data_IF_906792496553
#
_entry.id   IF_906792496553
#
_cell.length_a   1.000
_cell.length_b   1.000
_cell.length_c   1.000
_cell.angle_alpha   90.00
_cell.angle_beta   90.00
_cell.angle_gamma   90.00
#
_symmetry.space_group_name_H-M   'P 1'
#
loop_
_entity.id
_entity.type
_entity.pdbx_description
1 polymer ?
#
# COMPACT_ATOMS: atom_id res chain seq x y z
N UNK A 1 11.78 -14.39 -14.40
CA UNK A 1 11.53 -14.75 -12.86
C UNK A 1 9.72 -15.28 -12.53
N UNK A 2 9.56 -16.54 -12.52
CA UNK A 2 8.63 -16.69 -11.70
C UNK A 2 8.60 -16.71 -10.25
N UNK A 3 7.37 -14.84 -10.06
CA UNK A 3 7.62 -14.94 -8.55
C UNK A 3 6.49 -16.01 -8.29
N UNK A 4 6.77 -16.53 -6.55
CA UNK A 4 6.03 -17.36 -5.74
C UNK A 4 5.00 -17.11 -5.44
N UNK A 5 3.37 -18.00 -5.69
CA UNK A 5 2.28 -18.21 -5.26
C UNK A 5 1.63 -17.26 -6.03
N UNK A 6 1.42 -16.31 -7.15
CA UNK A 6 0.70 -15.88 -7.93
C UNK A 6 1.39 -14.63 -8.20
N UNK A 7 1.70 -13.76 -7.08
CA UNK A 7 2.43 -12.38 -6.82
C UNK A 7 3.30 -12.38 -8.22
N UNK A 8 2.51 -11.15 -9.20
CA UNK A 8 2.95 -10.59 -10.82
C UNK A 8 3.57 -9.37 -10.55
N UNK A 9 4.01 -8.72 -9.44
CA UNK A 9 4.19 -7.20 -9.18
C UNK A 9 5.46 -7.31 -8.41
N UNK A 10 5.96 -5.67 -7.99
CA UNK A 10 6.71 -5.66 -7.17
C UNK A 10 7.04 -4.21 -7.56
N UNK A 11 6.94 -3.75 -5.99
CA UNK A 11 6.86 -2.36 -5.66
C UNK A 11 8.29 -2.16 -4.85
N UNK A 12 9.34 -1.40 -5.38
CA UNK A 12 10.37 -0.52 -5.12
C UNK A 12 10.71 0.11 -4.00
N UNK A 13 10.91 0.26 -2.54
CA UNK A 13 10.98 1.25 -1.52
C UNK A 13 12.21 1.10 -1.21
N UNK A 14 12.66 2.18 -1.16
CA UNK A 14 14.50 2.05 -0.36
C UNK A 14 15.21 0.84 -1.20
N UNK A 15 15.14 1.02 -2.27
CA UNK A 15 16.15 -0.44 -2.65
C UNK A 15 15.37 -1.89 -2.08
N UNK A 16 14.44 -1.95 -1.53
CA UNK A 16 14.08 -3.46 -0.94
C UNK A 16 12.88 -3.47 -2.34
N UNK A 17 12.31 -5.21 -2.22
CA UNK A 17 11.44 -5.34 -3.05
C UNK A 17 10.14 -5.56 -2.19
N UNK A 18 9.07 -5.34 -2.60
CA UNK A 18 7.78 -5.85 -1.97
C UNK A 18 6.56 -6.41 -3.09
N UNK A 19 7.01 -7.72 -3.04
CA UNK A 19 6.42 -8.87 -3.99
C UNK A 19 4.56 -8.61 -3.73
N UNK A 20 3.72 -8.59 -4.78
CA UNK A 20 2.42 -8.33 -4.87
C UNK A 20 1.59 -8.89 -5.73
N UNK A 21 -0.04 -8.68 -5.70
CA UNK A 21 -0.43 -9.04 -6.95
C UNK A 21 -1.30 -7.54 -7.50
N UNK A 22 -1.46 -7.42 -8.17
CA UNK A 22 -1.57 -6.57 -9.23
C UNK A 22 -3.25 -6.17 -9.01
N UNK A 23 -3.51 -7.46 -9.00
CA UNK A 23 -5.63 -6.98 -8.47
C UNK A 23 -5.73 -6.71 -7.87
N UNK A 24 -5.31 -6.58 -6.56
CA UNK A 24 -5.30 -6.34 -5.55
C UNK A 24 -5.00 -4.99 -5.59
N UNK A 25 -3.76 -4.76 -5.78
CA UNK A 25 -3.81 -3.00 -6.05
C UNK A 25 -5.04 -2.39 -6.83
N UNK A 26 -5.07 -2.82 -8.12
CA UNK A 26 -6.29 -2.23 -8.83
C UNK A 26 -7.81 -2.18 -8.20
N UNK A 27 -7.69 -2.82 -7.41
CA UNK A 27 -9.24 -3.63 -6.71
C UNK A 27 -9.34 -1.58 -5.51
N UNK A 28 -7.71 -1.71 -4.96
CA UNK A 28 -8.07 -1.01 -3.58
C UNK A 28 -7.54 0.64 -4.26
N UNK A 29 -7.06 0.92 -5.25
CA UNK A 29 -6.10 2.06 -5.67
C UNK A 29 -6.44 2.19 -6.83
N UNK A 30 -7.28 3.89 -6.93
CA UNK A 30 -7.64 4.05 -8.44
C UNK A 30 -5.94 4.72 -9.03
N UNK A 31 -4.77 4.83 -8.55
CA UNK A 31 -3.92 5.66 -8.94
C UNK A 31 -2.90 3.89 -9.35
N UNK A 32 -3.18 2.86 -8.90
CA UNK A 32 -2.35 1.99 -9.35
C UNK A 32 -3.62 1.21 -10.56
N UNK A 33 -4.56 1.39 -10.30
CA UNK A 33 -5.89 0.60 -11.34
C UNK A 33 -5.52 1.97 -12.98
N UNK A 34 -5.33 3.16 -12.38
CA UNK A 34 -4.86 3.92 -13.67
C UNK A 34 -3.20 3.70 -14.61
N UNK A 35 -2.31 3.55 -13.15
CA UNK A 35 -1.13 3.48 -13.99
C UNK A 35 -1.23 2.02 -14.80
N UNK A 36 -2.01 0.63 -14.20
CA UNK A 36 -1.89 -0.81 -14.77
C UNK A 36 -2.59 -0.74 -16.15
N UNK A 37 -3.66 0.26 -16.20
CA UNK A 37 -4.62 0.42 -17.52
C UNK A 37 -3.82 1.25 -18.57
N UNK A 38 -2.98 2.34 -18.48
CA UNK A 38 -2.57 3.33 -19.17
C UNK A 38 -1.07 3.02 -19.51
N UNK A 39 -0.30 2.46 -18.73
CA UNK A 39 1.21 2.62 -18.57
C UNK A 39 1.51 1.00 -19.27
N UNK A 40 2.11 1.09 -21.24
CA UNK A 40 2.80 -0.52 -20.88
C UNK A 40 3.71 -0.46 -20.73
N UNK A 41 4.30 -0.82 -19.77
CA UNK A 41 5.61 -1.57 -19.72
C UNK A 41 5.21 -2.65 -18.83
N UNK A 42 6.16 -3.76 -19.46
CA UNK A 42 6.49 -4.87 -19.25
C UNK A 42 7.33 -4.83 -18.33
N UNK A 43 8.36 -4.25 -17.64
CA UNK A 43 8.90 -4.48 -16.25
C UNK A 43 8.29 -5.17 -15.11
N UNK A 44 6.92 -5.40 -14.73
CA UNK A 44 6.36 -5.62 -13.65
C UNK A 44 6.73 -5.48 -12.50
N UNK A 45 7.46 -4.24 -12.42
CA UNK A 45 8.09 -3.32 -11.23
C UNK A 45 7.83 -2.00 -11.30
N UNK A 46 7.80 -1.17 -10.19
CA UNK A 46 7.44 0.49 -9.72
C UNK A 46 8.25 0.65 -8.90
N UNK A 47 8.78 2.06 -8.97
CA UNK A 47 9.49 2.93 -7.74
C UNK A 47 8.21 3.48 -6.84
N UNK A 48 8.32 2.94 -5.94
CA UNK A 48 7.53 3.97 -4.24
C UNK A 48 7.70 5.46 -4.82
N UNK A 49 7.09 6.20 -4.76
CA UNK A 49 7.16 7.75 -4.82
C UNK A 49 6.59 8.72 -3.59
N UNK A 50 6.01 7.94 -2.63
CA UNK A 50 4.88 8.41 -1.55
C UNK A 50 6.33 9.00 -0.80
N UNK A 51 7.70 8.88 -0.47
CA UNK A 51 8.56 9.24 0.49
C UNK A 51 8.37 8.72 1.81
N UNK A 52 7.82 7.63 1.42
CA UNK A 52 7.50 6.75 3.01
C UNK A 52 8.42 5.76 3.08
N UNK A 53 8.75 5.51 4.11
CA UNK A 53 9.42 4.29 4.47
C UNK A 53 9.37 3.21 4.26
N UNK A 54 10.13 2.09 3.67
CA UNK A 54 9.91 0.50 3.24
C UNK A 54 8.85 -0.13 4.30
N UNK A 55 9.40 0.26 5.83
CA UNK A 55 8.35 0.03 6.63
C UNK A 55 6.78 0.31 6.66
N UNK A 56 6.48 1.78 6.57
CA UNK A 56 5.02 2.42 6.46
C UNK A 56 4.36 1.72 5.32
N UNK A 57 5.06 1.62 4.39
CA UNK A 57 4.83 1.37 2.72
C UNK A 57 4.28 -0.97 3.35
N UNK A 58 4.91 -1.14 3.51
CA UNK A 58 4.83 -2.59 3.69
C UNK A 58 3.33 -2.44 4.50
N UNK A 59 3.15 -2.01 5.89
CA UNK A 59 2.15 -1.85 6.69
C UNK A 59 0.59 -1.63 5.66
N UNK A 60 0.82 -0.37 5.03
CA UNK A 60 0.08 -0.06 3.93
C UNK A 60 -0.51 -1.37 3.40
N UNK A 61 0.44 -2.28 2.02
CA UNK A 61 0.29 -2.70 1.44
C UNK A 61 -0.38 -4.17 2.15
N UNK A 62 -0.21 -4.38 3.41
CA UNK A 62 -1.03 -5.58 4.22
C UNK A 62 -2.04 -4.80 4.45
N UNK A 63 -2.33 -3.69 4.72
CA UNK A 63 -3.80 -3.29 4.88
C UNK A 63 -4.87 -3.35 3.85
N UNK A 64 -4.05 -2.96 2.06
CA UNK A 64 -4.44 -3.43 1.18
C UNK A 64 -5.24 -4.86 0.63
N UNK A 65 -4.58 -6.21 1.74
CA UNK A 65 -4.49 -7.51 1.56
C UNK A 65 -5.77 -7.95 2.62
N UNK A 66 -5.99 -7.18 4.05
CA UNK A 66 -6.83 -7.97 5.18
C UNK A 66 -7.57 -6.59 5.88
N UNK A 67 -7.51 -5.91 5.32
CA UNK A 67 -8.23 -4.62 5.80
C UNK A 67 -8.50 -4.01 7.36
N UNK A 68 -6.95 -4.57 7.84
CA UNK A 68 -6.67 -4.47 9.03
C UNK A 68 -4.96 -3.88 9.24
N UNK A 69 -5.22 -2.58 10.06
CA UNK A 69 -4.08 -2.65 10.90
C UNK A 69 -3.25 -3.06 12.11
N UNK A 70 -2.25 -3.16 12.27
CA UNK A 70 -1.24 -4.14 13.34
C UNK A 70 -1.29 -3.22 14.57
N UNK A 71 -1.63 -3.43 15.67
CA UNK A 71 -1.58 -2.93 16.63
C UNK A 71 0.21 -2.70 17.37
N UNK A 72 0.40 -1.49 18.30
CA UNK A 72 1.64 -1.18 18.83
C UNK A 72 2.32 -0.82 17.72
N UNK A 73 2.09 -0.57 16.50
CA UNK A 73 3.11 1.11 15.73
C UNK A 73 3.30 2.29 16.30
N UNK A 74 4.65 2.25 15.72
CA UNK A 74 4.82 4.01 15.79
C UNK A 74 3.82 4.87 15.72
N UNK A 75 3.62 5.73 16.31
CA UNK A 75 2.75 6.68 16.07
C UNK A 75 2.60 7.40 14.71
N UNK A 76 4.42 7.65 14.23
CA UNK A 76 4.32 8.19 12.77
C UNK A 76 4.49 7.48 11.63
N UNK A 77 3.92 5.77 11.99
CA UNK A 77 3.33 5.03 11.35
C UNK A 77 1.81 5.33 10.54
N UNK A 78 1.18 5.62 11.71
CA UNK A 78 -0.55 5.64 11.39
C UNK A 78 -0.84 6.95 10.74
N UNK A 79 0.44 7.97 10.97
CA UNK A 79 0.16 9.74 10.35
C UNK A 79 0.70 9.02 8.81
N UNK A 80 1.79 8.61 9.05
CA UNK A 80 2.30 7.61 7.22
C UNK A 80 1.06 7.30 6.23
N UNK A 81 0.57 6.50 7.39
CA UNK A 81 -0.57 5.67 6.54
C UNK A 81 -2.02 5.87 6.10
N UNK A 82 -1.92 7.69 6.70
CA UNK A 82 -3.27 8.63 6.63
C UNK A 82 -2.55 9.31 5.06
N UNK A 83 -1.22 9.64 4.79
CA UNK A 83 -0.76 9.71 3.69
C UNK A 83 -0.53 8.96 2.72
N UNK A 84 -0.62 7.90 2.87
CA UNK A 84 -0.22 6.83 1.92
C UNK A 84 -1.83 6.63 1.30
N UNK A 85 -2.73 6.53 1.80
CA UNK A 85 -4.01 6.46 1.24
C UNK A 85 -4.38 7.44 0.76
N UNK A 86 -4.00 8.83 1.00
CA UNK A 86 -4.45 9.72 -0.07
C UNK A 86 -3.12 9.83 -1.24
N UNK A 87 -2.17 9.22 -1.01
CA UNK A 87 -1.16 9.36 -2.00
C UNK A 87 -1.60 8.30 -3.71
N UNK A 88 -2.18 7.67 -2.71
CA UNK A 88 -2.38 5.67 -3.66
C UNK A 88 -3.89 6.45 -4.11
N UNK A 89 -4.84 7.40 -4.06
CA UNK A 89 -5.92 7.47 -4.12
C UNK A 89 -6.91 5.68 -3.38
N UNK A 90 -7.11 5.77 -2.46
CA UNK A 90 -7.82 4.51 -2.15
C UNK A 90 -9.56 4.73 -2.35
N UNK A 91 -10.02 3.87 -2.77
CA UNK A 91 -11.25 3.95 -3.49
C UNK A 91 -12.21 3.92 -2.13
N UNK A 92 -12.01 3.47 -0.81
CA UNK A 92 -12.55 3.66 0.03
C UNK A 92 -11.83 4.15 1.95
N UNK A 93 -11.77 5.33 1.80
CA UNK A 93 -10.87 6.59 2.61
C UNK A 93 -11.50 6.39 3.88
N UNK A 94 -12.37 6.27 4.17
CA UNK A 94 -13.50 6.03 5.01
C UNK A 94 -12.70 4.71 6.37
N UNK A 95 -12.18 4.02 5.63
CA UNK A 95 -12.22 2.75 6.55
C UNK A 95 -10.45 2.73 7.41
N UNK A 96 -9.81 3.35 6.84
CA UNK A 96 -8.36 3.84 7.15
C UNK A 96 -8.55 4.44 8.37
N UNK A 97 -8.71 5.84 7.82
CA UNK A 97 -9.41 6.27 9.26
C UNK A 97 -9.51 6.06 10.45
N UNK A 98 -11.20 5.58 10.16
CA UNK A 98 -11.78 5.25 11.12
C UNK A 98 -11.30 4.18 11.84
N UNK A 99 -10.30 3.10 11.61
CA UNK A 99 -9.08 2.07 12.21
C UNK A 99 -8.49 3.38 13.02
N UNK A 100 -7.75 4.22 12.24
CA UNK A 100 -6.54 4.96 13.09
C UNK A 100 -6.77 5.95 14.70
N UNK A 101 -8.23 6.45 13.87
CA UNK A 101 -8.79 6.96 14.94
C UNK A 101 -9.28 6.41 16.36
N UNK A 102 -10.31 5.25 15.35
CA UNK A 102 -10.23 4.24 16.91
C UNK A 102 -9.13 3.52 17.78
N UNK A 103 -8.12 3.56 17.55
CA UNK A 103 -6.37 3.35 17.93
C UNK A 103 -6.17 4.33 18.61
N UNK A 104 -6.02 5.58 18.40
CA UNK A 104 -5.68 6.70 18.92
C UNK A 104 -6.31 6.79 20.26
N UNK A 105 -8.05 6.75 19.96
CA UNK A 105 -8.78 6.81 21.17
C UNK A 105 -8.46 5.98 22.55
N UNK A 106 -7.80 5.11 22.39
CA UNK A 106 -7.29 3.90 23.06
C UNK A 106 -5.90 4.27 23.83
N UNK A 107 -5.32 5.25 23.27
CA UNK A 107 -4.21 5.68 24.30
C UNK A 107 -4.22 7.55 25.10
#
# INVERSE_FOLDING_TARGET
MKMKNGKDFIIISEDKEIKVHKLILQARSELFRGMFVSVNDNSNRVNDYSDKSNESLSYFIKFLYYDEIDYGMKESIYDDLEELQDFYQLNERSFLRDHIDNLKSNF
#
